data_IF_956404375260
#
_entry.id   IF_956404375260
#
_cell.length_a   1.000
_cell.length_b   1.000
_cell.length_c   1.000
_cell.angle_alpha   90.00
_cell.angle_beta   90.00
_cell.angle_gamma   90.00
#
_symmetry.space_group_name_H-M   'P 1'
#
loop_
_entity.id
_entity.type
_entity.pdbx_description
1 polymer ?
#
# COMPACT_ATOMS: atom_id res chain seq x y z
N UNK A 1 -10.78 -7.30 -2.47
CA UNK A 1 -10.02 -8.15 -3.19
C UNK A 1 -11.13 -9.39 -3.17
N UNK A 2 -12.22 -8.92 -4.45
CA UNK A 2 -13.32 -10.32 -4.61
C UNK A 2 -12.83 -10.22 -5.33
N UNK A 3 -12.11 -10.55 -6.73
CA UNK A 3 -11.24 -11.67 -7.57
C UNK A 3 -10.44 -12.67 -6.84
N UNK A 4 -9.50 -12.15 -6.47
CA UNK A 4 -8.54 -13.29 -5.33
C UNK A 4 -8.99 -13.39 -4.27
N UNK A 5 -10.34 -14.36 -3.94
CA UNK A 5 -10.78 -14.59 -2.44
C UNK A 5 -11.07 -15.73 -2.50
N UNK A 6 -11.40 -16.06 -1.49
CA UNK A 6 -11.81 -18.01 -1.55
C UNK A 6 -12.97 -18.32 -1.54
N UNK A 7 -13.69 -17.46 -2.07
CA UNK A 7 -15.14 -18.18 -2.28
C UNK A 7 -14.95 -18.68 -3.92
N UNK A 8 -14.17 -17.62 -5.04
CA UNK A 8 -14.00 -18.02 -6.05
C UNK A 8 -12.72 -18.67 -6.56
N UNK A 9 -11.71 -19.18 -5.42
CA UNK A 9 -10.95 -20.25 -5.03
C UNK A 9 -11.38 -21.78 -4.97
N UNK A 10 -12.49 -21.56 -4.30
CA UNK A 10 -13.14 -22.61 -3.90
C UNK A 10 -14.10 -23.26 -5.24
N UNK A 11 -14.94 -22.57 -5.87
CA UNK A 11 -15.16 -22.84 -7.17
C UNK A 11 -14.83 -23.05 -8.49
N UNK A 12 -13.21 -22.21 -8.35
CA UNK A 12 -12.01 -23.11 -9.44
C UNK A 12 -11.41 -24.45 -8.99
N UNK A 13 -11.37 -24.74 -7.55
CA UNK A 13 -10.89 -26.33 -7.16
C UNK A 13 -12.37 -27.35 -7.75
N UNK A 14 -13.58 -26.72 -7.14
CA UNK A 14 -14.70 -27.26 -8.03
C UNK A 14 -14.95 -27.81 -9.31
N UNK A 15 -14.66 -27.01 -10.35
CA UNK A 15 -14.63 -26.81 -11.84
C UNK A 15 -13.67 -27.66 -12.28
N UNK A 16 -12.12 -27.64 -11.14
CA UNK A 16 -11.24 -28.78 -11.93
C UNK A 16 -11.64 -29.66 -11.60
N UNK A 17 -11.99 -30.49 -10.15
CA UNK A 17 -12.25 -31.84 -10.42
C UNK A 17 -13.48 -32.20 -11.03
N UNK A 18 -14.44 -31.58 -11.50
CA UNK A 18 -15.32 -31.74 -12.73
C UNK A 18 -15.24 -31.59 -14.00
N UNK A 19 -13.97 -31.46 -14.45
CA UNK A 19 -13.68 -30.78 -15.78
C UNK A 19 -14.04 -32.09 -16.64
N UNK A 20 -14.64 -32.12 -17.52
CA UNK A 20 -14.78 -32.97 -18.61
C UNK A 20 -16.05 -34.12 -18.25
N UNK A 21 -16.89 -33.52 -17.42
CA UNK A 21 -17.91 -34.53 -17.00
C UNK A 21 -18.76 -33.70 -16.75
N UNK A 22 -19.16 -32.28 -16.01
CA UNK A 22 -20.25 -31.10 -16.09
C UNK A 22 -19.97 -29.99 -16.33
N UNK A 23 -18.53 -29.62 -16.68
CA UNK A 23 -18.14 -28.48 -16.97
C UNK A 23 -16.88 -28.68 -18.10
N UNK A 24 -16.57 -27.85 -18.28
CA UNK A 24 -15.46 -27.52 -19.59
C UNK A 24 -14.28 -28.44 -19.31
N UNK A 25 -13.80 -29.04 -20.03
CA UNK A 25 -12.44 -29.90 -20.25
C UNK A 25 -10.79 -28.78 -19.47
N UNK A 26 -11.27 -27.46 -20.21
CA UNK A 26 -10.05 -26.73 -20.29
C UNK A 26 -10.08 -25.96 -18.58
N UNK A 27 -10.82 -26.60 -17.56
CA UNK A 27 -10.69 -26.15 -16.18
C UNK A 27 -10.18 -27.38 -15.51
N UNK A 28 -9.50 -28.51 -16.40
CA UNK A 28 -8.46 -29.31 -15.91
C UNK A 28 -6.78 -28.54 -15.42
N UNK A 29 -7.17 -27.54 -15.91
CA UNK A 29 -5.49 -27.19 -16.28
C UNK A 29 -5.73 -25.56 -15.19
N UNK A 30 -6.69 -25.33 -14.55
CA UNK A 30 -6.93 -24.01 -13.83
C UNK A 30 -5.93 -24.16 -12.13
N UNK A 31 -5.42 -25.60 -11.84
CA UNK A 31 -4.77 -25.63 -11.03
C UNK A 31 -3.63 -24.80 -10.44
N UNK A 32 -2.58 -24.11 -10.80
CA UNK A 32 -1.85 -22.78 -11.31
C UNK A 32 -2.43 -21.47 -10.47
N UNK A 33 -3.59 -21.45 -11.26
CA UNK A 33 -4.37 -20.10 -10.76
C UNK A 33 -5.06 -20.48 -9.45
N UNK A 34 -5.55 -21.31 -9.40
CA UNK A 34 -5.99 -22.25 -7.74
C UNK A 34 -4.97 -21.49 -6.87
N UNK A 35 -3.39 -22.41 -7.34
CA UNK A 35 -2.43 -22.13 -5.99
C UNK A 35 -1.78 -20.74 -6.04
N UNK A 36 -1.75 -20.13 -7.44
CA UNK A 36 -1.82 -18.45 -7.29
C UNK A 36 -3.03 -17.64 -6.31
N UNK A 37 -4.01 -17.62 -6.49
CA UNK A 37 -4.84 -17.66 -5.67
C UNK A 37 -5.43 -17.85 -3.99
N UNK A 38 -4.98 -18.83 -3.67
CA UNK A 38 -4.68 -19.07 -2.40
C UNK A 38 -3.64 -18.43 -1.51
N UNK A 39 -1.90 -18.43 -2.39
CA UNK A 39 -0.96 -18.00 -1.82
C UNK A 39 -1.06 -16.70 -2.18
N UNK A 40 -1.81 -15.61 -3.05
CA UNK A 40 -1.79 -14.34 -2.73
C UNK A 40 -3.08 -13.94 -1.81
N UNK A 41 -3.81 -15.19 -1.77
CA UNK A 41 -4.91 -14.23 -0.53
C UNK A 41 -4.57 -14.50 0.87
N UNK A 42 -3.66 -15.32 1.09
CA UNK A 42 -2.87 -15.89 1.98
C UNK A 42 -1.95 -14.34 2.68
N UNK A 43 -1.09 -14.29 1.41
CA UNK A 43 -0.22 -13.13 1.92
C UNK A 43 -0.96 -11.55 1.80
N UNK A 44 -1.80 -11.21 1.53
CA UNK A 44 -2.94 -10.24 1.94
C UNK A 44 -3.79 -10.35 3.21
N UNK A 45 -3.83 -11.53 3.43
CA UNK A 45 -4.55 -11.64 4.89
C UNK A 45 -3.38 -11.39 6.01
N UNK A 46 -2.00 -12.42 6.02
CA UNK A 46 -0.58 -11.72 6.68
C UNK A 46 -0.41 -10.01 6.84
N UNK A 47 -0.59 -9.60 5.68
CA UNK A 47 -0.57 -8.02 5.42
C UNK A 47 -1.44 -7.29 6.08
N UNK A 48 -2.64 -7.61 6.06
CA UNK A 48 -3.99 -6.90 6.76
C UNK A 48 -4.28 -6.67 8.42
N UNK A 49 -3.41 -7.46 9.15
CA UNK A 49 -4.21 -8.38 10.62
C UNK A 49 -4.53 -6.94 11.50
N UNK A 50 -5.71 -7.09 11.16
CA UNK A 50 -6.33 -5.72 12.04
C UNK A 50 -6.95 -5.24 13.18
N UNK A 51 -7.20 -6.36 13.83
CA UNK A 51 -7.42 -6.64 15.20
C UNK A 51 -7.63 -8.24 16.19
N UNK A 52 -7.23 -8.13 17.68
CA UNK A 52 -6.95 -9.33 17.98
C UNK A 52 -8.13 -10.11 18.20
N UNK A 53 -9.67 -9.83 17.36
CA UNK A 53 -10.62 -10.88 17.62
C UNK A 53 -11.30 -11.20 16.31
N UNK A 54 -10.82 -11.18 15.22
CA UNK A 54 -10.74 -11.42 13.73
C UNK A 54 -10.43 -12.83 13.40
N UNK A 55 -9.83 -13.32 14.12
CA UNK A 55 -8.77 -14.89 13.66
C UNK A 55 -10.25 -15.85 14.41
N UNK A 56 -10.76 -15.00 15.42
CA UNK A 56 -11.77 -16.14 16.48
C UNK A 56 -13.11 -16.13 15.48
N UNK A 57 -13.42 -14.93 15.25
CA UNK A 57 -14.95 -14.59 14.25
C UNK A 57 -14.72 -15.40 13.16
N UNK A 58 -13.58 -15.59 12.31
CA UNK A 58 -13.63 -16.09 10.95
C UNK A 58 -12.93 -17.36 11.25
N UNK A 59 -12.51 -17.90 12.15
CA UNK A 59 -11.89 -19.13 12.33
C UNK A 59 -10.71 -19.28 11.46
N UNK A 60 -10.23 -18.33 11.58
CA UNK A 60 -8.80 -18.28 10.66
C UNK A 60 -7.58 -18.04 11.43
N UNK A 61 -6.70 -18.81 11.65
CA UNK A 61 -5.50 -18.10 12.51
C UNK A 61 -4.29 -17.18 11.75
N UNK A 62 -4.74 -17.17 10.14
CA UNK A 62 -3.87 -15.91 9.28
C UNK A 62 -4.61 -14.84 10.04
N UNK A 63 -5.55 -14.32 10.54
CA UNK A 63 -5.74 -13.03 10.76
C UNK A 63 -5.43 -12.98 12.30
N UNK A 64 -5.04 -13.64 13.27
CA UNK A 64 -4.14 -13.52 14.66
C UNK A 64 -3.13 -12.45 14.40
N UNK A 65 -3.00 -11.21 15.54
CA UNK A 65 -2.00 -10.92 16.15
C UNK A 65 -0.75 -11.20 16.00
N UNK A 66 0.41 -10.37 15.95
CA UNK A 66 1.52 -11.07 15.72
C UNK A 66 2.24 -11.21 17.36
N UNK A 67 2.22 -11.99 18.31
CA UNK A 67 2.72 -11.95 19.46
C UNK A 67 4.43 -12.34 19.96
N UNK A 68 4.91 -13.19 18.94
CA UNK A 68 6.14 -13.86 18.94
C UNK A 68 6.98 -13.47 17.58
N UNK A 69 8.81 -12.95 17.76
CA UNK A 69 8.97 -13.19 16.72
C UNK A 69 9.32 -14.51 15.88
N UNK A 70 8.86 -15.85 16.92
CA UNK A 70 9.72 -17.02 15.57
C UNK A 70 7.93 -17.57 15.54
N UNK A 71 7.11 -16.25 15.16
CA UNK A 71 5.70 -16.64 14.50
C UNK A 71 6.03 -17.14 12.83
N UNK A 72 5.20 -18.85 12.58
CA UNK A 72 5.54 -19.32 11.64
C UNK A 72 5.34 -18.39 10.40
N UNK A 73 3.97 -17.88 10.41
CA UNK A 73 3.66 -16.86 9.59
C UNK A 73 4.76 -16.20 9.00
N UNK A 74 5.13 -15.22 9.79
CA UNK A 74 6.39 -14.57 9.10
C UNK A 74 7.43 -15.34 8.39
N UNK A 75 8.00 -16.60 8.88
CA UNK A 75 8.91 -17.32 8.19
C UNK A 75 7.99 -17.59 6.81
N UNK A 76 6.83 -17.78 6.63
CA UNK A 76 6.33 -18.31 5.22
C UNK A 76 6.39 -17.42 4.33
N UNK A 77 6.18 -15.76 5.35
CA UNK A 77 5.97 -14.90 4.34
C UNK A 77 7.78 -14.24 3.99
N UNK A 78 8.67 -14.53 4.46
CA UNK A 78 10.07 -14.59 4.14
C UNK A 78 10.43 -15.27 3.36
N UNK A 79 10.86 -16.82 3.33
CA UNK A 79 10.97 -17.98 2.80
C UNK A 79 9.87 -18.10 1.73
N UNK A 80 8.92 -19.09 2.11
CA UNK A 80 7.64 -19.54 1.15
C UNK A 80 7.37 -18.80 -0.02
N UNK A 81 6.74 -17.56 0.39
CA UNK A 81 6.52 -16.68 -0.09
C UNK A 81 7.27 -16.23 -1.34
N UNK A 82 8.53 -15.87 -0.68
CA UNK A 82 9.25 -15.01 -1.41
C UNK A 82 9.94 -16.13 -2.72
N UNK A 83 10.02 -17.33 -2.36
CA UNK A 83 10.36 -18.40 -3.07
C UNK A 83 9.73 -18.61 -4.18
N UNK A 84 8.32 -18.95 -3.82
CA UNK A 84 6.93 -19.19 -4.89
C UNK A 84 7.29 -17.55 -5.85
N UNK A 85 7.30 -16.14 -5.24
CA UNK A 85 7.70 -15.46 -6.31
C UNK A 85 8.67 -15.70 -7.36
N UNK A 86 9.86 -16.36 -6.98
CA UNK A 86 10.93 -16.55 -8.03
C UNK A 86 10.31 -17.56 -8.71
N UNK A 87 10.45 -18.76 -8.46
CA UNK A 87 9.23 -19.48 -8.83
C UNK A 87 8.19 -19.52 -9.85
N UNK A 88 7.13 -18.57 -10.01
CA UNK A 88 6.63 -18.24 -10.74
C UNK A 88 7.12 -16.95 -11.77
N UNK A 89 8.34 -16.34 -11.46
CA UNK A 89 9.06 -15.49 -12.40
C UNK A 89 9.92 -16.22 -13.47
N UNK A 90 10.76 -17.62 -12.63
CA UNK A 90 11.33 -18.02 -13.69
C UNK A 90 10.56 -19.04 -14.59
N UNK A 91 9.53 -19.07 -14.31
CA UNK A 91 8.56 -19.94 -15.52
C UNK A 91 7.71 -19.10 -16.20
N UNK A 92 7.42 -18.34 -15.81
CA UNK A 92 6.68 -17.06 -16.74
C UNK A 92 7.43 -16.33 -18.12
N UNK A 93 6.89 -16.46 -19.12
CA UNK A 93 7.33 -15.70 -19.93
C UNK A 93 7.08 -14.34 -19.63
N UNK A 94 8.43 -13.44 -20.01
CA UNK A 94 8.23 -11.67 -19.52
C UNK A 94 6.90 -11.04 -19.49
N UNK A 95 5.91 -10.92 -20.53
CA UNK A 95 5.00 -10.19 -20.89
C UNK A 95 3.91 -10.83 -19.91
N UNK A 96 3.95 -12.35 -19.11
CA UNK A 96 2.89 -12.71 -18.44
C UNK A 96 3.10 -12.37 -17.01
N UNK A 97 3.84 -12.41 -16.63
CA UNK A 97 4.08 -12.10 -15.02
C UNK A 97 3.99 -10.11 -14.40
N UNK A 98 4.14 -10.30 -12.91
CA UNK A 98 3.53 -9.08 -12.59
C UNK A 98 5.13 -8.43 -13.43
N UNK A 99 4.42 -6.79 -13.26
CA UNK A 99 5.12 -5.99 -13.54
C UNK A 99 6.83 -5.66 -12.79
N UNK A 100 7.91 -5.34 -13.58
CA UNK A 100 8.72 -5.07 -12.79
C UNK A 100 8.74 -4.06 -11.44
N UNK A 101 7.74 -3.44 -11.44
CA UNK A 101 7.41 -2.17 -10.17
C UNK A 101 6.82 -3.19 -9.07
N UNK A 102 5.79 -3.97 -9.73
CA UNK A 102 4.67 -4.44 -8.81
C UNK A 102 5.48 -5.88 -8.35
N UNK A 103 5.71 -6.43 -8.76
CA UNK A 103 6.91 -7.13 -8.24
C UNK A 103 7.72 -6.51 -7.10
N UNK A 104 8.93 -6.06 -7.05
CA UNK A 104 9.77 -5.19 -6.35
C UNK A 104 8.66 -4.38 -5.28
N UNK A 105 7.43 -4.02 -5.47
CA UNK A 105 7.08 -3.24 -4.33
C UNK A 105 6.33 -4.58 -3.76
N UNK A 106 5.93 -5.34 -4.16
CA UNK A 106 5.67 -6.91 -3.45
C UNK A 106 6.89 -7.58 -2.70
N UNK A 107 8.33 -7.42 -2.65
CA UNK A 107 9.27 -8.04 -2.17
C UNK A 107 9.75 -6.75 -1.29
N UNK A 108 9.73 -5.85 -1.59
CA UNK A 108 10.17 -4.77 -0.70
C UNK A 108 9.20 -4.77 0.78
N UNK A 109 7.64 -4.37 0.80
CA UNK A 109 6.74 -5.20 1.40
C UNK A 109 6.76 -5.81 2.53
N UNK A 110 7.11 -7.22 1.57
CA UNK A 110 7.22 -8.20 2.59
C UNK A 110 7.98 -7.98 4.08
N UNK A 111 9.23 -7.98 2.90
CA UNK A 111 10.43 -8.16 3.91
C UNK A 111 10.67 -6.74 4.83
N UNK A 112 10.32 -5.90 4.30
CA UNK A 112 9.85 -4.93 5.21
C UNK A 112 9.15 -4.66 6.56
N UNK A 113 8.15 -5.24 6.10
CA UNK A 113 7.01 -5.75 7.35
C UNK A 113 7.54 -7.21 8.25
N UNK A 114 7.82 -8.32 7.89
CA UNK A 114 8.48 -8.90 8.81
C UNK A 114 9.49 -8.31 9.43
N UNK A 115 10.47 -7.84 8.96
CA UNK A 115 11.63 -7.17 9.41
C UNK A 115 11.06 -6.15 10.69
N UNK A 116 10.22 -5.21 10.33
CA UNK A 116 9.51 -4.45 11.32
C UNK A 116 8.79 -5.26 12.36
N UNK A 117 8.02 -6.14 11.63
CA UNK A 117 6.98 -7.05 12.94
C UNK A 117 8.35 -7.26 13.93
N UNK A 118 9.24 -8.13 13.69
CA UNK A 118 10.36 -8.43 14.42
C UNK A 118 11.08 -7.25 15.38
N UNK A 119 11.22 -6.30 15.11
CA UNK A 119 11.73 -5.36 15.89
C UNK A 119 10.95 -4.98 16.85
N UNK A 120 9.86 -4.64 16.41
CA UNK A 120 8.70 -4.28 17.17
C UNK A 120 8.49 -4.64 18.73
N UNK A 121 8.40 -6.24 18.25
CA UNK A 121 8.35 -7.31 19.17
C UNK A 121 9.91 -7.29 20.31
N UNK A 122 10.83 -7.49 19.28
CA UNK A 122 12.36 -7.86 19.94
C UNK A 122 12.93 -6.65 20.49
N UNK A 123 12.89 -5.77 19.83
CA UNK A 123 13.80 -4.72 20.66
C UNK A 123 12.74 -3.70 21.65
N UNK A 124 11.76 -3.08 20.77
CA UNK A 124 10.77 -2.10 21.12
C UNK A 124 10.00 -2.64 22.16
N UNK A 125 9.83 -3.90 22.78
CA UNK A 125 8.75 -5.32 23.33
C UNK A 125 7.33 -4.18 23.85
N UNK A 126 6.85 -4.25 22.14
CA UNK A 126 5.45 -4.22 21.76
C UNK A 126 4.95 -6.04 22.37
N UNK A 127 3.58 -5.87 23.05
CA UNK A 127 3.08 -7.20 23.25
C UNK A 127 2.33 -7.99 22.20
N UNK A 128 2.07 -6.92 20.89
CA UNK A 128 1.64 -7.61 20.01
C UNK A 128 1.18 -6.63 18.78
N UNK A 129 1.89 -7.34 17.65
CA UNK A 129 1.70 -6.50 16.11
C UNK A 129 0.72 -6.30 14.91
N UNK A 130 0.04 -5.27 14.73
CA UNK A 130 -1.19 -5.46 13.94
C UNK A 130 -0.71 -4.59 12.24
N UNK A 131 -0.37 -5.67 11.39
CA UNK A 131 0.23 -5.23 9.86
C UNK A 131 -0.74 -4.46 9.45
N UNK A 132 -1.79 -4.24 9.51
CA UNK A 132 -3.03 -3.17 9.28
C UNK A 132 -2.38 -1.69 9.37
N UNK A 133 -1.84 -1.62 10.43
CA UNK A 133 -1.21 -0.37 10.77
C UNK A 133 0.00 0.07 10.32
N UNK A 134 0.25 -0.23 9.59
CA UNK A 134 1.53 -0.13 8.86
C UNK A 134 1.15 0.59 7.27
N UNK A 135 0.07 0.73 6.90
CA UNK A 135 -0.70 0.29 5.39
C UNK A 135 -1.23 2.50 5.49
N UNK A 136 -1.18 2.18 4.02
CA UNK A 136 -1.42 3.94 4.24
C UNK A 136 -2.84 4.22 4.04
N UNK A 137 -3.73 3.12 3.95
CA UNK A 137 -5.21 3.32 4.72
C UNK A 137 -5.97 4.78 5.03
N UNK A 138 -5.07 4.78 6.72
CA UNK A 138 -5.48 5.82 7.50
C UNK A 138 -5.37 7.11 6.90
N UNK A 139 -4.32 7.46 5.80
CA UNK A 139 -3.88 8.90 5.32
C UNK A 139 -4.55 8.96 3.78
N UNK A 140 -5.15 7.63 3.26
CA UNK A 140 -6.13 7.85 2.54
C UNK A 140 -7.17 8.19 2.58
N UNK A 141 -7.81 7.61 3.74
CA UNK A 141 -9.13 7.94 4.36
C UNK A 141 -9.44 8.98 4.69
N UNK A 142 -7.75 9.97 5.21
CA UNK A 142 -7.96 11.06 5.19
C UNK A 142 -7.80 12.37 4.40
N UNK A 143 -7.77 11.79 3.22
CA UNK A 143 -7.66 12.52 1.68
C UNK A 143 -8.88 12.41 1.29
N UNK A 144 -9.39 11.22 1.61
CA UNK A 144 -11.39 11.11 0.90
C UNK A 144 -11.78 11.72 2.28
N UNK A 145 -11.43 12.05 3.55
CA UNK A 145 -12.19 13.41 4.14
C UNK A 145 -12.24 14.56 3.78
N UNK A 146 -11.08 15.34 3.58
CA UNK A 146 -10.55 16.29 2.67
C UNK A 146 -11.15 16.36 1.96
N UNK A 147 -11.56 16.10 0.68
CA UNK A 147 -12.06 15.77 -0.52
C UNK A 147 -13.81 16.00 0.06
N UNK A 148 -14.45 15.08 0.89
CA UNK A 148 -15.59 15.53 1.20
C UNK A 148 -15.78 16.62 2.16
N UNK A 149 -14.96 16.88 2.41
CA UNK A 149 -14.78 18.48 3.78
C UNK A 149 -15.03 19.64 2.72
N UNK A 150 -14.58 19.46 1.40
CA UNK A 150 -14.90 21.01 0.52
C UNK A 150 -15.94 20.59 -0.85
N UNK A 151 -17.12 19.40 -0.15
CA UNK A 151 -18.29 19.30 -0.73
C UNK A 151 -18.05 19.36 -2.12
N UNK A 152 -18.81 19.41 -3.15
CA UNK A 152 -19.20 18.78 -4.74
C UNK A 152 -17.37 19.06 -5.02
N UNK A 153 -16.67 19.51 -4.41
CA UNK A 153 -15.46 19.97 -5.38
C UNK A 153 -14.30 18.99 -5.35
N UNK A 154 -14.25 17.65 -5.83
CA UNK A 154 -13.25 16.56 -6.08
C UNK A 154 -11.98 17.27 -6.40
N UNK A 155 -12.00 18.16 -7.12
CA UNK A 155 -10.49 19.05 -7.80
C UNK A 155 -10.34 19.98 -6.26
N UNK A 156 -9.40 19.67 -4.92
CA UNK A 156 -9.04 20.29 -3.39
C UNK A 156 -8.22 21.17 -4.17
N UNK A 157 -8.60 22.33 -3.84
CA UNK A 157 -7.11 23.07 -4.28
C UNK A 157 -6.50 23.55 -3.01
N UNK A 158 -5.24 23.87 -2.53
CA UNK A 158 -4.28 24.23 -1.98
C UNK A 158 -5.07 24.95 -0.39
N UNK A 159 -5.93 26.34 -0.58
CA UNK A 159 -6.50 26.51 0.23
C UNK A 159 -7.91 25.87 0.79
N UNK A 160 -8.68 24.93 0.33
CA UNK A 160 -9.95 24.24 0.56
C UNK A 160 -9.07 23.21 1.77
N UNK A 161 -7.50 22.79 1.44
CA UNK A 161 -7.31 21.29 1.94
C UNK A 161 -6.60 22.17 3.50
N UNK A 162 -5.95 23.57 3.17
CA UNK A 162 -5.77 24.27 4.77
C UNK A 162 -6.77 24.29 5.47
N UNK A 163 -7.78 24.85 5.16
CA UNK A 163 -9.22 25.18 5.53
C UNK A 163 -9.72 24.17 6.24
N UNK A 164 -9.45 22.87 5.63
CA UNK A 164 -10.22 21.38 5.59
C UNK A 164 -8.72 20.85 7.10
N UNK A 165 -7.90 20.96 6.85
CA UNK A 165 -7.20 20.12 8.18
C UNK A 165 -7.34 21.22 9.35
N UNK A 166 -7.14 22.57 9.16
CA UNK A 166 -7.48 23.00 10.42
C UNK A 166 -9.09 22.91 11.17
N UNK A 167 -10.17 22.96 10.31
CA UNK A 167 -11.47 22.44 10.54
C UNK A 167 -11.05 20.83 11.29
N UNK A 168 -10.64 20.25 11.11
CA UNK A 168 -10.00 19.01 11.59
C UNK A 168 -9.80 18.95 13.19
N UNK A 169 -8.25 19.68 13.57
CA UNK A 169 -7.82 19.90 14.34
C UNK A 169 -8.84 20.77 15.08
N UNK A 170 -9.35 21.63 15.19
CA UNK A 170 -10.08 22.67 15.51
C UNK A 170 -11.59 22.13 16.37
N UNK A 171 -11.64 21.16 15.44
CA UNK A 171 -13.11 20.07 15.71
C UNK A 171 -12.79 18.93 16.44
N UNK A 172 -11.54 18.92 16.74
CA UNK A 172 -10.91 17.82 17.68
C UNK A 172 -11.36 16.09 16.49
N UNK A 173 -11.77 16.34 15.51
CA UNK A 173 -12.39 14.87 14.82
C UNK A 173 -11.24 13.60 14.87
N UNK A 174 -9.24 14.56 15.30
CA UNK A 174 -8.63 13.48 14.87
C UNK A 174 -7.93 13.57 16.42
N UNK A 175 -8.73 12.31 17.64
CA UNK A 175 -7.88 12.43 18.74
C UNK A 175 -7.86 10.73 18.66
N UNK A 176 -6.86 10.43 19.02
CA UNK A 176 -5.74 8.96 19.68
C UNK A 176 -7.26 8.18 20.36
N UNK A 177 -7.73 6.66 20.13
CA UNK A 177 -8.44 6.20 20.66
C UNK A 177 -7.97 6.32 22.44
N UNK A 178 -8.80 6.20 22.88
CA UNK A 178 -8.70 5.56 24.51
C UNK A 178 -7.86 4.45 25.12
N UNK A 179 -8.50 3.53 23.45
CA UNK A 179 -7.82 2.18 23.53
C UNK A 179 -6.35 1.74 22.86
N UNK A 180 -5.87 3.12 22.63
CA UNK A 180 -4.26 2.77 22.31
C UNK A 180 -3.55 2.18 23.26
N UNK A 181 -2.73 1.14 22.16
CA UNK A 181 -1.56 0.80 22.64
C UNK A 181 -0.66 1.13 23.44
N UNK A 182 -0.55 2.57 23.28
CA UNK A 182 0.30 3.59 23.89
C UNK A 182 -0.31 4.52 24.59
N UNK A 183 0.28 4.73 26.07
CA UNK A 183 0.13 5.39 27.26
C UNK A 183 -0.49 7.05 26.98
N UNK A 184 -1.53 7.32 26.51
CA UNK A 184 -2.02 8.16 26.80
C UNK A 184 -1.92 9.47 28.30
N UNK A 185 -1.28 10.01 28.14
CA UNK A 185 -1.34 10.89 29.54
C UNK A 185 -2.69 11.62 29.95
N UNK A 186 -3.25 11.45 31.38
CA UNK A 186 -5.01 11.66 31.16
C UNK A 186 -5.51 12.95 31.55
N UNK A 187 -6.52 12.58 30.66
CA UNK A 187 -7.37 13.77 30.34
C UNK A 187 -7.39 14.75 31.32
N UNK A 188 -6.96 15.41 30.93
CA UNK A 188 -7.15 16.84 31.43
C UNK A 188 -6.26 18.54 30.82
N UNK A 189 -7.32 18.72 30.18
CA UNK A 189 -7.23 20.33 29.19
C UNK A 189 -6.67 19.92 27.62
N UNK A 190 -7.68 20.48 26.52
CA UNK A 190 -6.91 20.87 25.90
C UNK A 190 -6.35 22.07 25.90
N UNK A 191 -4.51 21.80 25.51
CA UNK A 191 -4.06 23.08 25.48
C UNK A 191 -2.54 22.23 24.29
N UNK A 192 -2.71 23.34 22.94
CA UNK A 192 -2.12 22.58 21.88
C UNK A 192 -0.82 22.48 22.18
N UNK A 193 0.19 21.99 22.85
CA UNK A 193 1.71 21.83 23.07
C UNK A 193 2.10 20.71 23.52
N UNK A 194 1.25 19.47 23.08
CA UNK A 194 1.86 17.68 23.28
C UNK A 194 2.16 17.58 21.88
N UNK A 195 3.09 17.75 21.06
CA UNK A 195 3.73 17.75 19.70
C UNK A 195 5.19 17.95 20.19
N UNK A 196 5.24 18.15 21.39
CA UNK A 196 6.91 18.31 21.81
C UNK A 196 7.63 16.91 22.13
N UNK A 197 7.95 15.91 21.08
CA UNK A 197 9.20 15.65 21.22
C UNK A 197 9.64 14.87 22.60
N UNK A 198 9.17 13.17 22.17
CA UNK A 198 9.80 12.64 24.11
C UNK A 198 11.61 11.87 22.90
N UNK A 199 12.24 12.52 23.48
CA UNK A 199 13.34 11.83 22.66
C UNK A 199 13.51 10.01 22.98
N UNK A 200 13.67 9.30 22.31
CA UNK A 200 13.74 7.72 22.38
C UNK A 200 15.12 7.63 22.64
N UNK A 201 15.98 7.96 23.38
CA UNK A 201 17.25 8.19 23.48
C UNK A 201 17.98 6.64 23.74
N UNK A 202 17.27 5.86 23.79
CA UNK A 202 17.41 4.21 24.10
C UNK A 202 17.91 3.49 23.12
N UNK A 203 16.70 4.16 21.63
CA UNK A 203 16.38 3.11 20.25
C UNK A 203 17.26 3.62 19.34
N UNK A 204 17.88 4.90 19.50
CA UNK A 204 19.00 5.16 18.18
C UNK A 204 19.74 4.73 17.93
N UNK A 205 20.28 3.84 18.75
CA UNK A 205 21.82 2.62 18.38
C UNK A 205 21.52 1.61 17.67
N UNK A 206 20.08 1.06 18.42
CA UNK A 206 19.10 -0.07 18.08
C UNK A 206 18.84 0.28 16.30
N UNK A 207 17.80 1.43 16.34
CA UNK A 207 17.16 1.76 14.96
C UNK A 207 18.41 1.80 13.88
N UNK A 208 20.15 2.08 13.73
CA UNK A 208 20.29 2.25 12.91
C UNK A 208 21.04 0.90 12.57
N UNK A 209 21.70 -0.51 13.84
CA UNK A 209 21.81 -1.33 13.31
C UNK A 209 20.65 -2.03 12.44
N UNK A 210 19.62 -2.19 12.73
CA UNK A 210 17.82 -2.73 12.12
C UNK A 210 17.87 -1.85 10.84
N UNK A 211 18.01 -0.56 10.75
CA UNK A 211 18.33 -0.28 9.41
C UNK A 211 19.24 -1.04 8.50
N UNK A 212 20.42 -1.55 8.77
CA UNK A 212 21.34 -1.77 8.18
C UNK A 212 21.19 -3.37 7.93
N UNK A 213 20.97 -4.17 8.41
CA UNK A 213 20.11 -5.47 8.99
C UNK A 213 19.61 -5.60 7.42
N UNK A 214 18.44 -4.94 7.35
CA UNK A 214 17.08 -4.35 6.89
C UNK A 214 17.30 -3.95 5.28
N UNK A 215 18.25 -3.42 5.34
CA UNK A 215 18.98 -2.94 3.88
C UNK A 215 19.69 -4.00 3.11
N UNK A 216 20.76 -4.67 4.09
CA UNK A 216 21.49 -6.06 3.67
C UNK A 216 20.34 -7.03 3.39
N UNK A 217 19.44 -7.53 3.92
CA UNK A 217 18.57 -8.58 3.66
C UNK A 217 17.63 -8.07 2.59
N UNK A 218 17.33 -6.11 2.27
CA UNK A 218 16.73 -6.10 0.84
C UNK A 218 17.53 -6.04 -0.21
N UNK A 219 18.98 -5.52 -0.28
CA UNK A 219 19.70 -5.71 -1.48
C UNK A 219 20.15 -7.51 -1.77
N UNK A 220 20.38 -8.12 -0.64
CA UNK A 220 20.89 -9.42 -1.08
C UNK A 220 19.73 -10.06 -1.80
N UNK A 221 18.41 -9.70 -1.45
CA UNK A 221 16.63 -10.75 -2.44
C UNK A 221 17.01 -9.70 -3.68
N UNK A 222 17.86 -8.08 -3.78
CA UNK A 222 17.51 -7.20 -4.83
C UNK A 222 18.95 -7.63 -5.80
N UNK A 223 19.60 -7.82 -5.12
CA UNK A 223 20.92 -8.14 -6.31
C UNK A 223 20.89 -9.58 -7.10
N UNK A 224 19.58 -9.82 -7.28
CA UNK A 224 19.54 -10.80 -8.17
C UNK A 224 19.08 -10.26 -9.34
N UNK A 225 19.07 -8.91 -9.52
CA UNK A 225 18.70 -8.14 -10.52
C UNK A 225 19.16 -7.03 -10.84
N UNK A 226 20.52 -7.38 -10.62
CA UNK A 226 21.06 -5.50 -11.05
C UNK A 226 21.90 -5.88 -11.98
N UNK A 227 21.11 -6.09 -13.14
CA UNK A 227 20.71 -5.42 -14.96
C UNK A 227 20.01 -4.26 -15.14
N UNK A 228 20.73 -3.32 -15.61
CA UNK A 228 19.82 -2.50 -16.10
C UNK A 228 18.59 -1.55 -15.22
N UNK A 229 19.25 -1.01 -14.23
CA UNK A 229 18.28 0.66 -13.97
C UNK A 229 19.25 1.73 -14.70
N UNK A 230 18.24 2.81 -15.46
CA UNK A 230 18.80 4.02 -16.23
C UNK A 230 19.46 4.62 -14.93
N UNK A 231 20.62 5.20 -14.88
CA UNK A 231 21.57 6.62 -14.38
C UNK A 231 20.09 7.58 -13.87
N UNK A 232 20.47 7.92 -13.04
CA UNK A 232 19.40 9.42 -13.13
C UNK A 232 19.56 10.38 -13.97
N UNK A 233 20.89 10.45 -14.68
CA UNK A 233 21.06 10.61 -16.43
C UNK A 233 19.70 10.55 -17.14
N UNK A 234 19.72 9.50 -17.45
CA UNK A 234 19.07 8.70 -18.58
C UNK A 234 17.45 8.90 -18.10
N UNK A 235 16.82 8.89 -17.29
CA UNK A 235 15.70 9.23 -16.15
C UNK A 235 14.92 10.70 -16.67
N UNK A 236 16.35 11.20 -16.16
CA UNK A 236 16.30 12.95 -16.34
C UNK A 236 16.17 13.20 -17.81
N UNK A 237 16.35 12.96 -18.60
CA UNK A 237 15.87 12.46 -20.46
C UNK A 237 14.92 12.40 -21.16
N UNK A 238 13.90 11.31 -20.36
CA UNK A 238 13.05 10.64 -20.03
C UNK A 238 11.69 12.22 -19.55
N UNK A 239 11.97 12.38 -18.72
CA UNK A 239 11.51 13.71 -18.24
C UNK A 239 11.37 15.01 -19.27
N UNK A 240 12.15 15.11 -20.29
CA UNK A 240 11.63 16.23 -21.68
C UNK A 240 10.75 16.21 -22.54
N UNK A 241 9.67 17.10 -22.70
CA UNK A 241 9.19 16.71 -23.92
C UNK A 241 10.00 16.60 -24.94
N UNK A 242 8.78 15.42 -25.65
CA UNK A 242 9.90 15.06 -27.04
C UNK A 242 10.17 16.20 -28.00
N UNK A 243 11.16 16.61 -28.71
CA UNK A 243 11.15 17.74 -29.84
C UNK A 243 10.00 17.46 -30.85
N UNK A 244 9.18 18.74 -30.51
CA UNK A 244 8.01 18.78 -31.62
C UNK A 244 8.83 18.98 -32.83
N UNK A 245 8.91 18.03 -33.73
CA UNK A 245 8.71 17.77 -35.12
C UNK A 245 8.26 18.82 -35.67
N UNK A 246 8.55 19.92 -36.07
CA UNK A 246 7.92 21.21 -36.90
C UNK A 246 7.84 20.32 -38.28
N UNK A 247 7.07 19.59 -38.32
CA UNK A 247 6.36 19.16 -39.80
C UNK A 247 4.72 20.69 -39.85
N UNK A 248 4.70 21.51 -40.52
CA UNK A 248 3.87 22.41 -41.23
C UNK A 248 2.46 21.99 -40.93
N UNK A 249 1.96 22.92 -40.19
CA UNK A 249 0.75 23.20 -40.14
C UNK A 249 0.85 24.78 -39.71
N UNK A 250 0.98 25.51 -40.77
CA UNK A 250 0.96 27.06 -40.29
C UNK A 250 -0.73 27.64 -40.29
N UNK A 251 -0.89 27.92 -38.76
CA UNK A 251 -2.10 28.82 -38.57
C UNK A 251 -1.32 30.39 -37.84
N UNK A 252 -2.09 31.48 -38.71
CA UNK A 252 -1.35 32.80 -38.07
C UNK A 252 -1.82 33.05 -37.41
N UNK A 253 -1.63 33.62 -36.34
CA UNK A 253 -1.96 34.60 -35.03
C UNK A 253 -1.60 35.95 -34.91
N UNK A 254 -2.38 36.61 -35.64
CA UNK A 254 -2.15 37.76 -35.85
C UNK A 254 -4.02 38.36 -36.19
N UNK A 255 -5.02 38.14 -35.66
CA UNK A 255 -5.88 38.84 -35.14
C UNK A 255 -6.82 38.45 -33.59
N UNK A 256 -7.22 39.54 -33.40
CA UNK A 256 -8.61 39.87 -32.70
C UNK A 256 -7.97 40.36 -30.90
N UNK A 257 -7.19 41.35 -30.99
CA UNK A 257 -7.58 42.43 -30.15
C UNK A 257 -9.25 42.69 -29.91
N UNK A 258 -10.17 42.03 -29.31
CA UNK A 258 -11.47 43.02 -29.10
C UNK A 258 -12.11 42.40 -27.70
N UNK A 259 -12.02 42.56 -26.64
CA UNK A 259 -13.37 42.41 -25.66
C UNK A 259 -14.63 43.06 -26.56
N UNK A 260 -15.91 42.13 -25.98
CA UNK A 260 -16.50 42.74 -25.25
C UNK A 260 -17.25 42.59 -23.67
N UNK A 261 -17.33 43.66 -22.98
CA UNK A 261 -18.09 43.58 -22.00
C UNK A 261 -20.07 43.27 -22.37
N UNK A 262 -20.90 42.78 -21.72
CA UNK A 262 -22.09 43.63 -21.94
C UNK A 262 -22.56 42.87 -20.65
N UNK A 263 -23.15 43.70 -20.14
CA UNK A 263 -24.75 43.84 -18.69
C UNK A 263 -26.38 43.51 -19.29
N UNK A 264 -26.96 42.91 -18.49
CA UNK A 264 -28.15 43.02 -18.51
C UNK A 264 -29.30 43.85 -19.44
N UNK A 265 -30.18 42.89 -19.17
CA UNK A 265 -31.72 43.20 -19.56
C UNK A 265 -32.33 43.88 -20.46
N UNK A 266 -33.35 43.43 -21.03
CA UNK A 266 -34.52 43.85 -21.32
C UNK A 266 -35.37 43.85 -22.59
N UNK A 267 -36.47 43.30 -22.34
CA UNK A 267 -37.64 43.80 -23.22
C UNK A 267 -37.54 44.21 -24.75
N UNK A 268 -38.43 43.91 -25.71
CA UNK A 268 -39.65 43.93 -26.49
C UNK A 268 -39.24 42.85 -27.93
#
# INVERSE_FOLDING_TARGET
MQVVSPPVTAVLKLLKEQAGHTCDASFAHVGLTVVFMDTMYRWFTLMDVSNCTQHVHQNNPDYKQYESEDDERLGWLEASFLDYLAEIKRHSPAMNFLTKETRRGLLIKTISNVECVRYLLMVMRFRFVLTKKMSSDPIEAFFGWLRKSAGLNDQTDVRAVLSGIEKSLKTSIACTSSSSNVMTADSSSCSSSALLHRPARAAQNDSKAFLAEATTTLEESLDMEKTLLPTPDVAALAMLPPKICQCQFGFNMKDLHNQPRCIENGDR
#
